data_IF_224886085040
#
_entry.id   IF_224886085040
#
_cell.length_a   1.000
_cell.length_b   1.000
_cell.length_c   1.000
_cell.angle_alpha   90.00
_cell.angle_beta   90.00
_cell.angle_gamma   90.00
#
_symmetry.space_group_name_H-M   'P 1'
#
loop_
_entity.id
_entity.type
_entity.pdbx_description
1 polymer ?
#
# COMPACT_ATOMS: atom_id res chain seq x y z
N UNK A 1 -17.14 8.22 4.45
CA UNK A 1 -17.04 7.29 3.49
C UNK A 1 -15.79 7.24 2.54
N UNK A 2 -14.94 6.26 2.84
CA UNK A 2 -13.83 6.20 1.68
C UNK A 2 -13.82 6.59 0.33
N UNK A 3 -13.19 6.93 -0.29
CA UNK A 3 -13.29 7.00 -1.35
C UNK A 3 -12.94 5.99 -2.21
N UNK A 4 -13.60 5.34 -3.20
CA UNK A 4 -13.57 4.20 -4.34
C UNK A 4 -11.98 3.50 -4.88
N UNK A 5 -10.45 4.99 -4.84
CA UNK A 5 -9.71 4.48 -4.84
C UNK A 5 -8.92 3.95 -3.73
N UNK A 6 -9.39 4.37 -2.84
CA UNK A 6 -8.47 4.22 -1.26
C UNK A 6 -9.44 2.47 -0.97
N UNK A 7 -10.79 2.72 -1.44
CA UNK A 7 -11.46 1.25 -0.92
C UNK A 7 -10.55 0.15 -1.30
N UNK A 8 -10.11 0.19 -3.07
CA UNK A 8 -9.48 -0.74 -4.38
C UNK A 8 -8.31 -0.85 -3.35
N UNK A 9 -7.47 0.05 -2.59
CA UNK A 9 -5.96 0.12 -2.49
C UNK A 9 -6.03 -0.96 -1.14
N UNK A 10 -7.00 -0.93 -0.35
CA UNK A 10 -7.53 -1.96 1.13
C UNK A 10 -7.48 -2.91 0.90
N UNK A 11 -8.63 -3.29 -0.50
CA UNK A 11 -9.13 -4.46 -0.91
C UNK A 11 -7.72 -5.11 -1.10
N UNK A 12 -7.21 -4.67 -1.99
CA UNK A 12 -5.68 -5.07 -2.85
C UNK A 12 -4.53 -5.29 -1.41
N UNK A 13 -4.30 -4.70 -0.51
CA UNK A 13 -3.46 -4.73 0.62
C UNK A 13 -4.09 -6.28 1.38
N UNK A 14 -5.75 -6.26 1.79
CA UNK A 14 -6.32 -7.55 2.28
C UNK A 14 -6.23 -9.03 1.84
N UNK A 15 -6.61 -8.71 0.18
CA UNK A 15 -5.83 -9.84 -0.76
C UNK A 15 -4.49 -10.08 -0.51
N UNK A 16 -3.88 -9.45 -0.77
CA UNK A 16 -2.55 -9.98 -0.91
C UNK A 16 -1.69 -10.24 0.92
N UNK A 17 -2.30 -10.12 1.70
CA UNK A 17 -1.92 -10.62 2.83
C UNK A 17 -2.42 -11.62 3.01
N UNK A 18 -3.99 -12.24 2.73
CA UNK A 18 -4.64 -13.52 2.51
C UNK A 18 -4.09 -14.50 1.63
N UNK A 19 -3.60 -14.34 0.48
CA UNK A 19 -2.53 -14.91 -0.82
C UNK A 19 -1.84 -15.66 -0.07
N UNK A 20 -0.48 -14.58 0.58
CA UNK A 20 0.61 -14.96 1.63
C UNK A 20 -0.15 -15.70 2.67
N UNK A 21 -1.00 -16.03 2.95
CA UNK A 21 -1.35 -16.41 4.38
C UNK A 21 -0.80 -15.94 5.76
N UNK A 22 -0.69 -14.40 5.63
CA UNK A 22 -0.87 -14.03 6.70
C UNK A 22 -1.78 -13.54 7.44
N UNK A 23 -1.73 -14.36 8.94
CA UNK A 23 -2.49 -14.21 10.09
C UNK A 23 -3.12 -12.76 10.23
N UNK A 24 -2.22 -11.97 9.99
CA UNK A 24 -2.85 -10.34 10.02
C UNK A 24 -2.81 -9.41 8.87
N UNK A 25 -3.52 -8.54 8.40
CA UNK A 25 -3.12 -7.08 7.86
C UNK A 25 -2.26 -6.43 8.56
N UNK A 26 -1.08 -5.88 8.37
CA UNK A 26 -0.59 -4.81 8.54
C UNK A 26 -0.24 -3.63 8.21
N UNK A 27 -0.15 -2.32 9.01
CA UNK A 27 0.20 -1.45 8.58
C UNK A 27 0.71 -1.36 7.12
N UNK A 28 2.42 -2.37 7.29
CA UNK A 28 3.34 -1.97 6.07
C UNK A 28 2.75 -2.73 4.81
N UNK A 29 1.71 -3.57 4.70
CA UNK A 29 0.55 -4.39 3.65
C UNK A 29 0.14 -3.23 3.35
N UNK A 30 -0.19 -2.04 4.13
CA UNK A 30 -1.52 -1.08 2.93
C UNK A 30 -0.14 -0.02 2.99
N UNK A 31 1.01 0.04 3.55
CA UNK A 31 1.45 0.95 2.96
C UNK A 31 2.34 0.67 1.35
N UNK A 32 2.33 -0.86 1.65
CA UNK A 32 2.55 -1.81 0.11
C UNK A 32 1.51 -1.07 -0.82
N UNK A 33 0.50 -1.90 -0.57
CA UNK A 33 -0.65 -1.11 -1.77
C UNK A 33 -0.52 0.09 -1.80
N UNK A 34 -0.38 0.97 -1.14
CA UNK A 34 -0.33 2.77 -1.42
C UNK A 34 0.49 3.37 -2.29
N UNK A 35 1.74 2.17 -2.61
CA UNK A 35 2.55 3.24 -3.47
C UNK A 35 2.12 2.58 -4.92
N UNK A 36 1.33 1.70 -5.26
CA UNK A 36 0.51 1.65 -6.39
C UNK A 36 -1.04 2.72 -6.10
N UNK A 37 -1.04 3.54 -5.47
CA UNK A 37 -2.23 4.15 -5.17
C UNK A 37 -1.61 5.84 -5.96
N UNK A 38 -2.34 6.09 -7.30
CA UNK A 38 -2.40 7.30 -7.37
C UNK A 38 -1.73 8.53 -6.55
N UNK A 39 -2.96 8.93 -5.96
CA UNK A 39 -3.38 9.95 -4.74
C UNK A 39 -1.95 9.84 -4.02
N UNK A 40 -1.75 8.73 -3.57
CA UNK A 40 -0.39 8.25 -2.54
C UNK A 40 0.63 8.85 -2.82
N UNK A 41 1.03 7.63 -3.75
CA UNK A 41 2.57 8.49 -4.51
C UNK A 41 2.71 9.38 -4.82
N UNK A 42 1.71 10.49 -5.52
CA UNK A 42 1.61 12.16 -5.46
C UNK A 42 2.60 12.48 -4.32
N UNK A 43 1.64 12.27 -3.03
CA UNK A 43 2.53 12.56 -1.67
C UNK A 43 4.13 11.93 -1.75
N UNK A 44 4.15 11.17 -1.94
CA UNK A 44 5.49 10.44 -1.40
C UNK A 44 6.48 10.77 -2.59
N UNK A 45 6.13 10.94 -3.61
CA UNK A 45 7.35 11.59 -4.91
C UNK A 45 7.49 13.27 -4.83
N UNK A 46 6.71 13.76 -3.85
CA UNK A 46 6.49 14.93 -2.96
C UNK A 46 7.66 15.25 -2.29
N UNK A 47 7.64 14.41 -1.22
CA UNK A 47 8.53 13.83 -0.20
C UNK A 47 10.04 13.14 -0.52
N UNK A 48 10.21 13.43 -1.81
CA UNK A 48 11.55 12.85 -2.11
C UNK A 48 11.74 11.15 -1.52
N UNK A 49 10.83 10.26 -1.24
CA UNK A 49 10.50 8.69 -1.43
C UNK A 49 11.44 8.01 -1.98
N UNK A 50 12.33 6.99 -1.35
CA UNK A 50 12.99 6.49 -2.51
C UNK A 50 12.08 4.83 -2.35
N UNK A 51 11.37 4.42 -3.20
CA UNK A 51 10.21 3.83 -3.57
C UNK A 51 10.73 2.44 -3.87
N UNK A 52 12.13 2.36 -4.20
CA UNK A 52 12.87 1.33 -4.58
C UNK A 52 13.19 0.33 -3.47
N UNK A 53 13.57 1.38 -2.28
CA UNK A 53 14.29 0.96 -1.08
C UNK A 53 12.75 0.70 -0.28
N UNK A 54 11.56 1.44 0.10
CA UNK A 54 10.90 0.59 0.67
C UNK A 54 9.88 -0.34 0.28
N UNK A 55 10.09 -0.71 -1.36
CA UNK A 55 9.19 -1.94 -1.59
C UNK A 55 10.80 -2.94 -1.24
N UNK A 56 11.91 -2.81 -1.13
CA UNK A 56 12.61 -3.97 -0.29
C UNK A 56 12.63 -4.37 0.70
N UNK A 57 12.33 -3.30 1.77
CA UNK A 57 11.97 -3.52 3.02
C UNK A 57 10.68 -3.92 3.91
N UNK A 58 9.34 -3.62 2.82
CA UNK A 58 8.04 -4.43 3.18
C UNK A 58 7.73 -5.62 2.98
#
# INVERSE_FOLDING_TARGET
MLSKDLESTLNLAFHTARSKRHEFMTVEHLLLALLDNEAAREVLVACDCDFEKMAKEL
#
